data_IF_227739234537
#
_entry.id   IF_227739234537
#
_cell.length_a   1.000
_cell.length_b   1.000
_cell.length_c   1.000
_cell.angle_alpha   90.00
_cell.angle_beta   90.00
_cell.angle_gamma   90.00
#
_symmetry.space_group_name_H-M   'P 1'
#
loop_
_entity.id
_entity.type
_entity.pdbx_description
1 polymer ?
#
# COMPACT_ATOMS: atom_id res chain seq x y z
N UNK A 1 -4.07 -18.34 2.23
CA UNK A 1 -3.45 -17.02 2.67
C UNK A 1 -4.87 -16.26 3.62
N UNK A 2 -4.58 -16.20 4.97
CA UNK A 2 -5.28 -16.08 6.02
C UNK A 2 -5.57 -14.10 5.51
N UNK A 3 -6.54 -13.61 6.30
CA UNK A 3 -6.53 -11.95 6.66
C UNK A 3 -5.27 -11.65 6.93
N UNK A 4 -4.77 -12.37 8.27
CA UNK A 4 -3.84 -11.77 9.53
C UNK A 4 -2.22 -12.41 8.60
N UNK A 5 -1.85 -13.42 7.58
CA UNK A 5 -1.32 -13.54 6.69
C UNK A 5 -1.03 -11.85 5.75
N UNK A 6 -2.20 -11.63 5.24
CA UNK A 6 -2.07 -10.75 4.04
C UNK A 6 -1.95 -9.07 5.09
N UNK A 7 -2.37 -8.81 6.12
CA UNK A 7 -2.13 -7.47 6.98
C UNK A 7 0.03 -7.86 7.61
N UNK A 8 -0.01 -8.87 8.09
CA UNK A 8 2.04 -9.23 8.31
C UNK A 8 2.32 -8.84 6.88
N UNK A 9 2.11 -9.37 5.50
CA UNK A 9 2.90 -9.32 3.94
C UNK A 9 2.74 -7.55 4.12
N UNK A 10 1.99 -7.12 4.45
CA UNK A 10 2.07 -5.20 4.16
C UNK A 10 2.83 -4.81 4.98
N UNK A 11 2.21 -5.19 6.49
CA UNK A 11 3.44 -4.35 7.34
C UNK A 11 4.80 -4.82 6.88
N UNK A 12 5.24 -6.09 6.41
CA UNK A 12 6.75 -6.00 6.01
C UNK A 12 6.90 -5.72 4.92
N UNK A 13 5.86 -5.38 4.26
CA UNK A 13 6.80 -4.45 3.12
C UNK A 13 6.92 -2.86 2.77
N UNK A 14 5.92 -2.35 3.79
CA UNK A 14 6.04 -1.01 4.29
C UNK A 14 7.16 -0.94 5.56
N UNK A 15 7.82 -1.57 6.47
CA UNK A 15 9.09 -1.99 6.90
C UNK A 15 10.25 -2.01 6.31
N UNK A 16 10.02 -2.53 4.95
CA UNK A 16 11.14 -3.24 4.07
C UNK A 16 11.21 -1.13 3.36
N UNK A 17 10.39 -0.85 2.59
CA UNK A 17 10.24 0.64 1.97
C UNK A 17 11.12 1.82 3.45
N UNK A 18 10.38 1.98 4.68
CA UNK A 18 11.53 2.75 5.41
C UNK A 18 12.58 2.68 5.65
N UNK A 19 13.02 1.39 5.87
CA UNK A 19 14.46 0.68 6.02
C UNK A 19 15.27 0.96 4.80
N UNK A 20 14.67 1.30 3.47
CA UNK A 20 15.33 1.43 2.19
C UNK A 20 16.17 -0.21 1.97
N UNK A 21 15.10 -1.20 2.70
CA UNK A 21 15.40 -2.58 2.43
C UNK A 21 15.06 -3.16 0.98
N UNK A 22 15.65 -3.01 -0.35
CA UNK A 22 15.09 -3.02 -1.35
C UNK A 22 15.26 -4.11 -1.77
N UNK A 23 16.17 -5.38 -1.15
CA UNK A 23 16.68 -6.19 -1.01
C UNK A 23 15.58 -7.27 -1.13
N UNK A 24 14.76 -6.70 -0.14
CA UNK A 24 13.71 -7.52 0.87
C UNK A 24 12.29 -7.08 0.11
N UNK A 25 12.49 -6.02 -0.62
CA UNK A 25 11.02 -5.47 -1.38
C UNK A 25 11.06 -6.23 -2.67
N UNK A 26 12.09 -6.65 -3.36
CA UNK A 26 12.01 -6.81 -4.39
C UNK A 26 11.95 -8.65 -4.60
N UNK A 27 12.06 -9.54 -3.17
CA UNK A 27 11.46 -10.44 -2.41
C UNK A 27 9.84 -10.76 -2.94
N UNK A 28 9.19 -9.47 -2.58
CA UNK A 28 8.13 -9.35 -2.21
C UNK A 28 7.02 -9.93 -4.02
N UNK A 29 8.12 -9.71 -4.92
CA UNK A 29 7.31 -9.41 -6.08
C UNK A 29 7.66 -10.99 -6.92
N UNK A 30 6.31 -11.56 -7.78
CA UNK A 30 7.04 -12.33 -8.69
C UNK A 30 7.76 -11.65 -9.36
N UNK A 31 8.12 -13.13 -10.60
CA UNK A 31 9.05 -12.50 -11.43
C UNK A 31 8.48 -12.42 -12.53
N UNK A 32 7.02 -12.33 -12.60
CA UNK A 32 5.91 -11.69 -13.42
C UNK A 32 5.25 -10.54 -12.69
N UNK A 33 5.51 -10.11 -11.91
CA UNK A 33 4.93 -8.55 -11.83
C UNK A 33 5.29 -7.52 -12.23
N UNK A 34 3.72 -6.77 -12.66
CA UNK A 34 4.20 -5.50 -13.21
C UNK A 34 3.32 -4.25 -12.25
N UNK A 35 4.68 -3.47 -11.95
CA UNK A 35 4.15 -2.48 -11.41
C UNK A 35 3.92 -1.43 -11.92
N UNK A 36 2.85 -0.53 -11.57
CA UNK A 36 1.99 0.37 -11.78
C UNK A 36 3.27 1.83 -10.99
N UNK A 37 3.87 2.97 -11.78
CA UNK A 37 4.64 3.61 -10.90
C UNK A 37 3.86 4.97 -11.75
N UNK A 38 3.43 5.76 -10.30
CA UNK A 38 2.72 7.14 -11.12
C UNK A 38 3.23 8.50 -11.36
N UNK A 39 4.63 8.31 -11.01
CA UNK A 39 5.81 9.58 -11.26
C UNK A 39 5.92 9.69 -12.70
N UNK A 40 5.39 8.58 -13.77
CA UNK A 40 6.45 8.47 -14.90
C UNK A 40 5.10 7.84 -15.62
N UNK A 41 4.02 7.65 -15.15
CA UNK A 41 3.20 6.57 -15.68
C UNK A 41 3.18 5.28 -16.72
N UNK A 42 4.43 4.99 -16.33
CA UNK A 42 4.52 4.19 -16.21
C UNK A 42 4.04 2.24 -15.57
N UNK A 43 4.32 1.35 -16.72
CA UNK A 43 4.62 0.46 -15.85
C UNK A 43 5.98 -0.49 -15.90
N UNK A 44 6.46 -0.86 -14.45
CA UNK A 44 7.83 -1.38 -14.46
C UNK A 44 7.83 -2.84 -14.44
N UNK A 45 8.82 -3.67 -14.52
CA UNK A 45 9.13 -5.37 -14.14
C UNK A 45 9.55 -4.88 -12.45
N UNK A 46 9.57 -6.14 -11.79
CA UNK A 46 10.03 -5.76 -10.50
C UNK A 46 11.55 -5.55 -10.60
N UNK A 47 12.66 -5.68 -11.46
CA UNK A 47 14.08 -5.54 -11.51
C UNK A 47 13.63 -3.80 -11.56
N UNK A 48 13.42 -3.33 -12.78
CA UNK A 48 13.39 -1.76 -12.85
C UNK A 48 12.95 -0.90 -11.59
N UNK A 49 11.77 -1.55 -10.77
CA UNK A 49 10.93 -0.93 -9.70
C UNK A 49 11.99 -0.89 -8.74
N UNK A 50 12.43 -1.77 -8.42
CA UNK A 50 14.09 -2.37 -7.34
C UNK A 50 14.62 -1.39 -7.37
N UNK A 51 15.34 -0.82 -9.37
CA UNK A 51 16.52 -0.65 -9.29
C UNK A 51 16.09 1.24 -9.03
N UNK A 52 15.22 1.46 -9.44
CA UNK A 52 14.07 3.04 -8.96
C UNK A 52 14.29 3.18 -7.70
N UNK A 53 13.86 2.37 -6.59
CA UNK A 53 13.71 2.24 -5.28
C UNK A 53 15.55 2.51 -4.87
N UNK A 54 15.85 1.47 -4.97
CA UNK A 54 17.75 1.28 -4.83
C UNK A 54 18.14 3.51 -5.07
N UNK A 55 17.54 3.76 -6.19
CA UNK A 55 17.88 5.52 -6.51
C UNK A 55 17.25 5.96 -5.64
N UNK A 56 16.21 6.08 -5.32
CA UNK A 56 15.05 6.93 -4.36
C UNK A 56 15.28 6.70 -2.78
N UNK A 57 15.73 5.16 -2.17
CA UNK A 57 15.75 5.11 -0.60
C UNK A 57 17.52 5.75 -0.08
N UNK A 58 18.61 6.35 -1.42
CA UNK A 58 19.60 7.10 -1.34
C UNK A 58 19.51 8.59 -1.05
N UNK A 59 18.17 9.44 -1.66
CA UNK A 59 18.28 10.80 -1.89
C UNK A 59 17.02 10.78 -0.64
N UNK A 60 16.57 9.88 0.13
CA UNK A 60 15.37 10.47 0.96
C UNK A 60 15.53 9.58 2.00
N UNK A 61 16.74 9.59 2.62
CA UNK A 61 16.64 8.64 4.03
C UNK A 61 15.83 8.68 4.90
N UNK A 62 15.61 9.30 5.86
CA UNK A 62 13.87 9.17 6.90
C UNK A 62 12.94 9.23 6.27
N UNK A 63 12.38 7.97 5.95
CA UNK A 63 11.37 8.05 5.60
C UNK A 63 10.11 7.23 6.73
N UNK A 64 9.25 7.85 6.92
CA UNK A 64 8.22 7.22 7.79
C UNK A 64 6.44 7.15 7.00
N UNK A 65 6.34 6.79 7.05
CA UNK A 65 4.57 6.05 6.85
C UNK A 65 3.64 6.63 8.19
N UNK A 66 3.17 8.00 8.18
CA UNK A 66 2.79 8.30 9.59
C UNK A 66 1.18 7.71 9.89
N UNK A 67 0.65 7.35 8.87
CA UNK A 67 -0.75 6.32 8.59
C UNK A 67 -0.73 5.57 7.99
N UNK A 68 -0.61 4.32 8.18
CA UNK A 68 -0.97 3.00 7.55
C UNK A 68 -2.16 2.61 7.91
N UNK A 69 -2.86 1.96 6.48
CA UNK A 69 -3.94 1.81 6.93
C UNK A 69 -3.99 0.56 5.67
N UNK A 70 -4.31 -0.73 6.67
CA UNK A 70 -4.65 -1.90 5.61
C UNK A 70 -6.07 -2.47 5.56
N UNK A 71 -6.84 -2.23 4.34
CA UNK A 71 -7.84 -2.87 3.80
C UNK A 71 -8.16 -4.05 3.44
N UNK A 72 -8.49 -5.35 3.90
CA UNK A 72 -8.71 -6.50 3.51
C UNK A 72 -10.25 -6.65 2.71
N UNK A 73 -9.99 -6.84 1.47
CA UNK A 73 -10.98 -7.36 0.63
C UNK A 73 -11.02 -8.80 0.26
N UNK A 74 -12.60 -9.29 0.83
CA UNK A 74 -12.88 -10.58 0.62
C UNK A 74 -13.16 -10.58 -0.83
N UNK A 75 -13.27 -11.57 -1.35
CA UNK A 75 -13.60 -11.86 -2.98
C UNK A 75 -15.21 -11.84 -2.75
N UNK A 76 -15.90 -12.11 -1.60
CA UNK A 76 -17.37 -11.74 -1.60
C UNK A 76 -17.05 -10.16 -0.62
N UNK A 77 -17.62 -9.38 -2.17
CA UNK A 77 -17.65 -8.31 -1.85
C UNK A 77 -18.71 -7.95 -0.89
N UNK A 78 -18.66 -7.67 0.75
CA UNK A 78 -19.78 -7.06 1.06
C UNK A 78 -19.58 -5.56 1.47
N UNK A 79 -19.97 -4.88 0.32
CA UNK A 79 -20.55 -3.25 0.96
C UNK A 79 -21.07 -3.05 1.88
N UNK A 80 -20.65 -2.78 2.68
CA UNK A 80 -21.52 -2.29 4.09
C UNK A 80 -21.54 -0.44 3.93
N UNK A 81 -22.66 -0.22 3.27
CA UNK A 81 -22.55 1.12 2.74
C UNK A 81 -23.28 1.51 4.53
N UNK A 82 -22.76 2.02 5.54
CA UNK A 82 -23.10 2.52 6.47
C UNK A 82 -23.43 4.08 6.09
N UNK A 83 -24.95 4.45 5.94
CA UNK A 83 -25.26 5.74 5.98
C UNK A 83 -25.23 5.67 7.41
N UNK A 84 -24.68 6.70 7.52
CA UNK A 84 -24.59 7.70 8.67
C UNK A 84 -25.94 8.80 8.48
N UNK A 85 -27.19 8.48 8.94
CA UNK A 85 -28.15 9.39 9.26
C UNK A 85 -27.67 10.35 10.61
N UNK A 86 -26.82 11.86 10.33
CA UNK A 86 -27.12 12.64 11.48
C UNK A 86 -28.46 12.63 12.09
N UNK A 87 -28.54 13.09 13.58
CA UNK A 87 -29.79 13.38 13.89
C UNK A 87 -30.74 14.90 13.48
N UNK A 88 -31.17 15.00 13.24
CA UNK A 88 -32.21 15.58 12.64
C UNK A 88 -31.80 17.44 13.10
N UNK A 89 -32.05 18.42 12.25
CA UNK A 89 -31.87 19.58 12.82
C UNK A 89 -33.56 20.08 12.51
N UNK A 90 -34.21 20.10 13.47
CA UNK A 90 -35.58 20.94 13.47
C UNK A 90 -35.39 22.75 12.81
N UNK A 91 -36.08 22.24 11.33
CA UNK A 91 -36.03 23.65 11.25
C UNK A 91 -37.27 24.52 12.08
N UNK A 92 -36.83 25.38 12.57
CA UNK A 92 -38.38 26.46 13.16
C UNK A 92 -38.70 27.70 12.07
N UNK A 93 -39.38 27.73 11.22
CA UNK A 93 -39.96 28.96 11.11
C UNK A 93 -41.39 28.85 10.67
#
# INVERSE_FOLDING_TARGET
MTDDDMRTLAKHFFDAVERGDVATLRSFYSDDARIWHNTDEAEQTADENAEALSGFTKRITDRVYADRRVNIYSPAGSCSSTRSTAPGRTASA
#
